data_IF_466119666804
#
_entry.id   IF_466119666804
#
_cell.length_a   1.000
_cell.length_b   1.000
_cell.length_c   1.000
_cell.angle_alpha   90.00
_cell.angle_beta   90.00
_cell.angle_gamma   90.00
#
_symmetry.space_group_name_H-M   'P 1'
#
loop_
_entity.id
_entity.type
_entity.pdbx_description
1 polymer ?
#
# COMPACT_ATOMS: atom_id res chain seq x y z
N UNK A 1 -17.71 25.65 68.49
CA UNK A 1 -17.06 25.20 67.67
C UNK A 1 -17.37 24.14 66.56
N UNK A 2 -17.82 25.38 65.68
CA UNK A 2 -18.47 24.37 64.47
C UNK A 2 -17.76 23.66 63.41
N UNK A 3 -17.65 23.02 62.69
CA UNK A 3 -16.72 22.28 61.70
C UNK A 3 -17.31 22.96 60.47
N UNK A 4 -16.08 24.05 59.69
CA UNK A 4 -15.63 24.24 58.76
C UNK A 4 -15.92 23.32 57.40
N UNK A 5 -17.28 23.03 57.19
CA UNK A 5 -17.05 22.41 55.78
C UNK A 5 -16.24 23.18 54.75
N UNK A 6 -14.93 21.88 54.36
CA UNK A 6 -14.62 22.09 53.49
C UNK A 6 -15.21 22.13 52.18
N UNK A 7 -15.55 23.48 51.41
CA UNK A 7 -16.11 23.24 50.05
C UNK A 7 -15.08 22.55 48.94
N UNK A 8 -15.58 20.96 48.75
CA UNK A 8 -14.89 19.92 48.05
C UNK A 8 -15.20 20.93 46.64
N UNK A 9 -14.70 21.76 45.62
CA UNK A 9 -14.67 22.09 44.19
C UNK A 9 -15.23 20.95 43.57
N UNK A 10 -15.92 20.38 42.99
CA UNK A 10 -16.69 19.50 42.06
C UNK A 10 -15.42 20.08 40.81
N UNK A 11 -14.60 19.77 40.45
CA UNK A 11 -13.87 20.19 38.94
C UNK A 11 -14.66 19.09 38.64
N UNK A 12 -15.74 19.98 37.32
CA UNK A 12 -16.69 19.93 36.51
C UNK A 12 -15.77 18.44 35.20
N UNK A 13 -15.64 17.28 35.22
CA UNK A 13 -14.86 16.54 34.16
C UNK A 13 -14.85 17.31 32.89
N UNK A 14 -13.26 17.94 32.80
CA UNK A 14 -13.19 18.71 31.45
C UNK A 14 -13.54 18.34 30.77
N UNK A 15 -14.78 17.97 28.97
CA UNK A 15 -15.11 17.00 28.22
C UNK A 15 -14.07 17.31 27.24
N UNK A 16 -13.62 16.00 26.58
CA UNK A 16 -13.01 16.13 25.80
C UNK A 16 -13.09 17.15 24.62
N UNK A 17 -14.07 17.34 24.01
CA UNK A 17 -14.57 18.44 23.41
C UNK A 17 -14.13 19.98 23.56
N UNK A 18 -14.02 20.07 24.56
CA UNK A 18 -13.87 21.30 25.48
C UNK A 18 -11.99 21.42 25.56
N UNK A 19 -11.21 20.47 24.90
CA UNK A 19 -9.40 20.28 24.91
C UNK A 19 -9.22 21.22 23.65
N UNK A 20 -7.88 21.82 23.83
CA UNK A 20 -7.58 21.97 22.47
C UNK A 20 -7.71 21.30 21.36
N UNK A 21 -7.79 21.64 19.92
CA UNK A 21 -7.26 20.96 19.09
C UNK A 21 -6.16 20.02 19.21
N UNK A 22 -4.58 20.86 19.40
CA UNK A 22 -3.79 19.63 19.74
C UNK A 22 -3.28 18.82 20.69
N UNK A 23 -4.04 19.16 21.57
CA UNK A 23 -4.02 17.92 22.55
C UNK A 23 -5.23 16.99 21.83
N UNK A 24 -6.08 17.18 21.43
CA UNK A 24 -7.46 15.93 20.79
C UNK A 24 -6.39 15.07 19.73
N UNK A 25 -5.79 15.77 19.02
CA UNK A 25 -5.04 15.98 17.94
C UNK A 25 -3.52 14.20 18.54
N UNK A 26 -3.22 15.34 19.88
CA UNK A 26 -2.16 14.20 20.19
C UNK A 26 -2.58 13.06 20.90
N UNK A 27 -3.68 12.68 20.82
CA UNK A 27 -4.10 11.96 21.99
C UNK A 27 -4.97 10.64 20.46
N UNK A 28 -5.66 11.64 19.96
CA UNK A 28 -6.00 10.45 18.51
C UNK A 28 -5.41 9.58 17.93
N UNK A 29 -4.15 9.90 17.59
CA UNK A 29 -3.38 8.64 16.82
C UNK A 29 -3.12 7.34 17.99
N UNK A 30 -3.21 7.47 19.23
CA UNK A 30 -3.17 6.51 20.02
C UNK A 30 -4.54 5.68 20.17
N UNK A 31 -5.58 5.93 18.93
CA UNK A 31 -6.67 5.26 18.78
C UNK A 31 -6.28 4.21 17.59
N UNK A 32 -7.17 2.76 17.84
CA UNK A 32 -7.43 2.51 16.15
C UNK A 32 -8.42 2.98 15.56
N UNK A 33 -8.19 3.33 14.07
CA UNK A 33 -8.71 3.54 13.16
C UNK A 33 -10.52 3.37 13.07
N UNK A 34 -10.87 2.14 13.63
CA UNK A 34 -12.26 1.96 14.19
C UNK A 34 -12.69 2.56 15.13
N UNK A 35 -11.97 3.26 16.42
CA UNK A 35 -12.38 3.90 17.46
C UNK A 35 -11.94 5.20 17.46
N UNK A 36 -11.24 5.36 16.57
CA UNK A 36 -10.97 6.82 15.95
C UNK A 36 -12.53 7.24 14.85
N UNK A 37 -13.05 6.37 14.45
CA UNK A 37 -14.16 6.31 13.47
C UNK A 37 -15.62 6.59 14.41
N UNK A 38 -15.42 5.85 15.51
CA UNK A 38 -16.58 6.14 16.84
C UNK A 38 -16.18 7.71 17.60
N UNK A 39 -14.93 8.16 17.77
CA UNK A 39 -15.22 9.21 18.35
C UNK A 39 -15.66 10.36 17.17
N UNK A 40 -15.21 10.36 16.31
CA UNK A 40 -16.00 11.69 15.43
C UNK A 40 -17.50 11.43 14.97
N UNK A 41 -17.77 10.49 15.47
CA UNK A 41 -18.96 10.07 15.13
C UNK A 41 -20.07 10.11 16.42
N UNK A 42 -19.11 11.14 17.53
CA UNK A 42 -20.20 11.42 18.93
C UNK A 42 -20.18 12.62 18.60
N UNK A 43 -19.55 13.67 17.83
CA UNK A 43 -20.14 14.84 17.77
C UNK A 43 -19.92 15.35 16.89
N UNK A 44 -19.75 16.65 16.48
CA UNK A 44 -19.13 17.36 15.53
C UNK A 44 -18.00 18.24 15.67
N UNK A 45 -17.86 18.60 16.75
CA UNK A 45 -16.72 19.64 17.16
C UNK A 45 -15.43 18.24 17.24
N UNK A 46 -15.55 17.19 18.03
CA UNK A 46 -14.48 15.97 17.64
C UNK A 46 -14.38 15.55 16.41
N UNK A 47 -15.83 15.36 15.56
CA UNK A 47 -15.23 15.18 13.83
C UNK A 47 -14.44 15.80 13.12
N UNK A 48 -14.44 17.63 13.50
CA UNK A 48 -13.23 18.58 12.96
C UNK A 48 -12.26 18.38 13.63
N UNK A 49 -12.02 18.41 14.90
CA UNK A 49 -10.69 18.46 15.47
C UNK A 49 -9.86 17.44 15.06
N UNK A 50 -10.77 16.26 15.03
CA UNK A 50 -9.80 14.62 14.45
C UNK A 50 -9.37 14.75 12.89
N UNK A 51 -10.04 15.50 11.97
CA UNK A 51 -10.11 15.48 10.80
C UNK A 51 -9.01 15.06 10.14
N UNK A 52 -7.48 16.29 10.57
CA UNK A 52 -6.24 15.40 9.39
C UNK A 52 -5.79 14.78 10.42
N UNK A 53 -6.01 14.23 11.31
CA UNK A 53 -5.14 12.58 12.13
C UNK A 53 -6.56 11.52 11.32
N UNK A 54 -7.74 11.48 11.32
CA UNK A 54 -7.92 10.50 11.23
C UNK A 54 -8.05 9.91 9.42
N UNK A 55 -7.65 11.34 8.69
CA UNK A 55 -7.45 10.90 7.20
C UNK A 55 -5.86 10.36 6.91
N UNK A 56 -5.17 10.82 8.19
CA UNK A 56 -3.63 10.58 7.90
C UNK A 56 -3.29 8.72 8.31
N UNK A 57 -4.25 8.65 9.66
CA UNK A 57 -4.57 7.14 9.80
C UNK A 57 -5.07 6.24 8.78
N UNK A 58 -6.14 6.48 8.24
CA UNK A 58 -7.18 5.63 7.59
C UNK A 58 -6.30 6.02 5.98
N UNK A 59 -5.61 6.57 5.60
CA UNK A 59 -5.30 7.09 4.10
C UNK A 59 -3.93 6.65 3.61
N UNK A 60 -2.86 6.34 5.45
CA UNK A 60 -1.58 6.55 4.78
C UNK A 60 -1.28 5.09 3.76
N UNK A 61 -2.00 4.14 4.03
CA UNK A 61 -1.99 2.95 3.64
C UNK A 61 -3.22 2.76 2.46
N UNK A 62 -2.82 2.89 1.23
CA UNK A 62 -3.98 2.05 0.41
C UNK A 62 -3.90 0.91 -0.11
N UNK A 63 -4.81 0.05 -0.20
CA UNK A 63 -4.87 -1.69 -0.35
C UNK A 63 -5.54 -1.14 -2.07
N UNK A 64 -5.00 -2.25 -3.27
CA UNK A 64 -5.47 -2.77 -4.02
C UNK A 64 -5.40 -4.05 -4.28
N UNK A 65 -6.05 -4.09 -5.48
CA UNK A 65 -6.02 -5.38 -5.86
C UNK A 65 -5.86 -5.14 -7.44
N UNK A 66 -5.70 -4.31 -7.93
CA UNK A 66 -5.78 -3.51 -9.27
C UNK A 66 -6.37 -3.97 -9.89
N UNK A 67 -7.88 -4.57 -9.86
CA UNK A 67 -9.05 -4.52 -9.95
C UNK A 67 -9.71 -3.30 -11.32
N UNK A 68 -11.01 -3.65 -11.89
CA UNK A 68 -11.08 -2.15 -12.34
C UNK A 68 -11.91 -1.32 -11.02
N UNK A 69 -12.40 -2.13 -10.66
CA UNK A 69 -13.10 -1.72 -9.59
C UNK A 69 -12.31 -0.49 -8.15
N UNK A 70 -10.88 -1.60 -7.42
CA UNK A 70 -10.23 -0.61 -6.96
C UNK A 70 -9.49 0.28 -7.90
N UNK A 71 -9.13 0.11 -8.74
CA UNK A 71 -8.29 1.79 -9.85
C UNK A 71 -9.45 2.52 -9.71
N UNK A 72 -10.60 2.33 -10.08
CA UNK A 72 -11.66 3.53 -10.01
C UNK A 72 -11.61 4.07 -9.00
N UNK A 73 -11.90 3.34 -7.53
CA UNK A 73 -11.72 3.86 -6.27
C UNK A 73 -10.12 4.68 -5.94
N UNK A 74 -8.98 4.29 -6.39
CA UNK A 74 -7.87 4.93 -6.31
C UNK A 74 -7.63 5.67 -7.26
N UNK A 75 -8.36 6.41 -8.57
CA UNK A 75 -8.46 7.08 -9.44
C UNK A 75 -9.23 8.35 -8.66
N UNK A 76 -10.19 7.92 -8.00
CA UNK A 76 -11.35 8.94 -7.04
C UNK A 76 -10.78 9.96 -6.69
N UNK A 77 -9.85 8.65 -5.20
CA UNK A 77 -8.69 9.20 -4.41
C UNK A 77 -7.96 10.11 -4.52
N UNK A 78 -7.22 9.73 -5.78
CA UNK A 78 -6.05 10.45 -6.68
C UNK A 78 -6.77 11.75 -6.56
N UNK A 79 -7.78 12.25 -7.83
CA UNK A 79 -8.09 13.38 -7.39
C UNK A 79 -8.84 14.25 -6.72
N UNK A 80 -9.03 13.80 -5.41
CA UNK A 80 -9.46 14.56 -4.20
C UNK A 80 -8.38 15.74 -3.62
N UNK A 81 -8.48 16.67 -3.56
CA UNK A 81 -7.11 17.88 -3.48
C UNK A 81 -6.93 17.45 -2.12
N UNK A 82 -7.74 17.75 -1.05
CA UNK A 82 -7.01 17.70 0.11
C UNK A 82 -6.79 16.15 0.61
N UNK A 83 -7.43 14.70 -0.49
CA UNK A 83 -7.11 13.91 0.58
C UNK A 83 -5.81 12.72 -0.01
N UNK A 84 -5.67 13.20 -1.76
CA UNK A 84 -4.49 12.89 -1.92
C UNK A 84 -3.40 12.79 -1.48
N UNK A 85 -2.98 13.61 -0.91
CA UNK A 85 -1.53 14.19 0.08
C UNK A 85 -1.66 13.21 1.37
N UNK A 86 -3.17 12.28 1.89
CA UNK A 86 -2.62 11.74 2.68
C UNK A 86 -1.69 10.66 2.49
N UNK A 87 -1.89 9.65 1.33
CA UNK A 87 -1.85 8.28 0.85
C UNK A 87 0.21 8.76 0.67
N UNK A 88 0.66 7.65 1.63
CA UNK A 88 2.50 7.63 1.29
C UNK A 88 2.61 5.96 0.59
N UNK A 89 1.96 5.28 1.23
CA UNK A 89 1.86 3.70 0.89
C UNK A 89 0.58 3.14 -0.04
N UNK A 90 1.23 2.31 -1.40
CA UNK A 90 0.40 1.41 -1.57
C UNK A 90 0.51 0.03 -1.63
N UNK A 91 -0.50 -0.22 -0.98
CA UNK A 91 -0.23 -2.14 -1.05
C UNK A 91 -0.94 -2.94 -2.16
N UNK A 92 -0.43 -3.60 -2.76
CA UNK A 92 -0.80 -4.83 -3.47
C UNK A 92 -1.06 -6.34 -3.23
N UNK A 93 -2.20 -6.38 -3.21
CA UNK A 93 -2.62 -7.24 -2.79
C UNK A 93 -3.29 -8.36 -3.75
N UNK A 94 -2.65 -9.62 -3.61
CA UNK A 94 -2.68 -10.65 -4.57
C UNK A 94 -4.31 -11.11 -4.60
N UNK A 95 -4.55 -11.44 -3.52
CA UNK A 95 -5.98 -11.67 -2.94
C UNK A 95 -6.19 -11.16 -2.20
N UNK A 96 -7.86 -10.70 -2.29
CA UNK A 96 -8.78 -9.87 -1.25
C UNK A 96 -9.47 -10.67 -0.11
N UNK A 97 -9.82 -10.40 0.72
CA UNK A 97 -10.81 -11.33 1.49
C UNK A 97 -11.71 -12.35 1.09
N UNK A 98 -12.38 -11.87 -0.56
CA UNK A 98 -13.36 -12.81 -0.87
C UNK A 98 -12.50 -13.38 -1.94
N UNK A 99 -11.14 -14.10 -2.30
CA UNK A 99 -10.35 -14.21 -2.98
C UNK A 99 -11.07 -13.69 -4.31
N UNK A 100 -10.83 -12.57 -4.54
CA UNK A 100 -10.99 -12.10 -5.65
C UNK A 100 -9.05 -11.90 -6.47
N UNK A 101 -8.82 -12.44 -7.58
CA UNK A 101 -7.73 -11.81 -8.33
C UNK A 101 -6.79 -11.00 -8.50
N UNK A 102 -6.15 -10.64 -8.28
CA UNK A 102 -5.04 -9.73 -9.07
C UNK A 102 -5.32 -9.15 -10.37
N UNK A 103 -6.07 -8.01 -10.57
CA UNK A 103 -6.74 -7.14 -12.03
C UNK A 103 -8.00 -8.28 -12.61
N UNK A 104 -8.87 -8.40 -11.66
CA UNK A 104 -10.05 -9.24 -11.74
C UNK A 104 -10.35 -7.71 -12.85
N UNK A 105 -11.42 -8.39 -13.97
CA UNK A 105 -12.41 -7.52 -14.98
C UNK A 105 -11.09 -7.26 -16.06
N UNK A 106 -9.71 -6.87 -15.79
CA UNK A 106 -9.11 -6.67 -17.39
C UNK A 106 -8.45 -7.88 -17.58
N UNK A 107 -8.32 -7.40 -19.26
CA UNK A 107 -7.62 -8.17 -19.59
C UNK A 107 -5.71 -8.24 -19.84
N UNK A 108 -5.20 -9.49 -19.27
CA UNK A 108 -3.79 -9.38 -18.98
C UNK A 108 -3.19 -9.83 -20.70
N UNK A 109 -2.37 -9.26 -21.08
CA UNK A 109 -1.84 -9.43 -22.44
C UNK A 109 -0.45 -10.40 -22.03
N UNK A 110 -0.20 -11.41 -22.00
CA UNK A 110 0.71 -12.44 -21.84
C UNK A 110 1.09 -13.15 -23.24
N UNK A 111 2.97 -13.64 -22.81
CA UNK A 111 3.56 -14.37 -23.78
C UNK A 111 3.40 -16.01 -22.79
N UNK A 112 3.50 -16.68 -24.35
CA UNK A 112 3.03 -18.56 -23.65
C UNK A 112 4.06 -19.02 -22.91
N UNK A 113 4.91 -18.05 -22.05
CA UNK A 113 5.39 -18.58 -20.39
C UNK A 113 4.54 -18.25 -19.47
N UNK A 114 3.73 -17.07 -19.48
CA UNK A 114 2.83 -16.24 -18.67
C UNK A 114 3.23 -15.11 -18.44
N UNK A 115 4.51 -14.61 -18.73
CA UNK A 115 5.14 -13.35 -18.06
C UNK A 115 4.11 -11.93 -19.38
N UNK A 116 4.25 -11.13 -18.59
CA UNK A 116 3.63 -9.72 -19.33
C UNK A 116 4.16 -9.23 -20.15
N UNK A 117 3.35 -8.88 -21.53
CA UNK A 117 4.14 -8.27 -22.97
C UNK A 117 3.58 -6.73 -22.91
N UNK A 118 4.47 -5.97 -23.09
CA UNK A 118 3.91 -4.88 -23.32
C UNK A 118 3.41 -3.86 -22.27
N UNK A 119 4.18 -3.96 -21.16
CA UNK A 119 3.87 -3.47 -20.14
C UNK A 119 3.27 -2.30 -19.98
N UNK A 120 3.56 -1.37 -20.81
CA UNK A 120 2.84 -0.37 -20.96
C UNK A 120 2.00 -0.15 -21.53
N UNK A 121 1.21 -1.16 -22.54
CA UNK A 121 0.15 -1.27 -22.79
C UNK A 121 -0.63 -1.67 -22.05
N UNK A 122 -0.35 -2.83 -20.86
CA UNK A 122 -1.50 -3.32 -19.82
C UNK A 122 -2.73 -2.40 -19.29
N UNK A 123 -3.87 -2.83 -19.63
CA UNK A 123 -4.89 -1.97 -18.66
C UNK A 123 -4.59 -1.16 -17.58
N UNK A 124 -4.32 -2.29 -16.47
CA UNK A 124 -3.87 -1.72 -15.13
C UNK A 124 -2.52 -0.96 -15.22
N UNK A 125 -1.44 -0.55 -15.81
CA UNK A 125 -0.53 -0.24 -16.26
C UNK A 125 -0.47 1.31 -17.23
N UNK A 126 -1.49 1.10 -17.66
CA UNK A 126 -2.35 2.59 -18.37
C UNK A 126 -2.73 3.05 -17.38
N UNK A 127 -4.06 2.90 -16.46
CA UNK A 127 -4.78 3.41 -15.89
C UNK A 127 -4.36 3.96 -14.33
N UNK A 128 -3.15 3.06 -13.54
CA UNK A 128 -2.39 3.09 -12.43
C UNK A 128 -1.08 4.00 -12.61
N UNK A 129 -0.57 4.42 -13.98
CA UNK A 129 0.60 5.54 -14.32
C UNK A 129 0.25 7.20 -13.36
N UNK A 130 -1.50 7.59 -14.19
CA UNK A 130 -1.61 8.83 -14.34
C UNK A 130 -2.48 9.23 -12.80
N UNK A 131 -2.52 7.50 -12.12
CA UNK A 131 -3.20 7.72 -10.51
C UNK A 131 -2.03 8.22 -9.85
N UNK A 132 -0.83 7.28 -10.03
CA UNK A 132 0.64 7.20 -9.32
C UNK A 132 0.66 9.13 -9.61
N UNK A 133 0.80 9.50 -10.82
CA UNK A 133 1.71 10.88 -10.86
C UNK A 133 0.89 11.88 -9.56
N UNK A 134 -0.73 11.60 -9.50
CA UNK A 134 -1.65 12.28 -8.57
C UNK A 134 -1.23 12.16 -7.29
N UNK A 135 -0.41 11.12 -6.64
CA UNK A 135 0.04 10.91 -5.82
C UNK A 135 1.14 11.21 -5.13
N UNK A 136 1.42 12.23 -5.05
CA UNK A 136 2.86 12.56 -5.10
C UNK A 136 3.74 12.60 -3.61
N UNK A 137 2.84 12.20 -2.74
CA UNK A 137 3.50 11.40 -1.18
C UNK A 137 3.34 9.77 -1.51
N UNK A 138 2.94 9.29 -1.97
CA UNK A 138 2.98 7.97 -2.27
C UNK A 138 4.42 7.37 -2.61
N UNK A 139 5.11 7.24 -1.60
CA UNK A 139 6.93 6.75 -2.07
C UNK A 139 7.09 5.14 -1.82
N UNK A 140 6.23 4.95 -0.66
CA UNK A 140 6.77 3.31 -0.74
C UNK A 140 5.32 2.57 -1.33
N UNK A 141 5.92 1.28 -1.66
CA UNK A 141 4.94 0.16 -2.60
C UNK A 141 5.72 -0.61 -1.94
N UNK A 142 4.58 -1.96 -1.05
CA UNK A 142 4.23 -3.20 -0.99
C UNK A 142 3.70 -3.84 -1.85
N UNK A 143 4.24 -5.45 -2.31
CA UNK A 143 3.96 -5.85 -3.06
C UNK A 143 3.55 -7.37 -2.11
N UNK A 144 2.02 -7.74 -1.76
CA UNK A 144 2.05 -9.28 -0.62
C UNK A 144 1.42 -10.34 -1.33
N UNK A 145 1.65 -11.60 -1.38
CA UNK A 145 -0.01 -12.56 -1.39
C UNK A 145 -0.34 -12.74 -0.05
N UNK A 146 -1.55 -12.62 0.44
CA UNK A 146 -1.77 -13.14 1.30
C UNK A 146 -2.81 -13.90 1.14
N UNK A 147 -2.75 -15.49 1.19
CA UNK A 147 -3.37 -16.60 0.57
C UNK A 147 -4.67 -16.91 2.17
N UNK A 148 -5.64 -16.60 1.93
CA UNK A 148 -6.67 -17.53 2.85
C UNK A 148 -6.80 -18.78 2.49
N UNK A 149 -7.08 -19.90 3.51
CA UNK A 149 -6.39 -21.14 3.40
C UNK A 149 -7.92 -21.88 2.12
N UNK A 150 -8.65 -21.17 2.02
CA UNK A 150 -9.68 -21.60 1.32
C UNK A 150 -10.01 -21.33 -0.45
N UNK A 151 -8.90 -21.02 -0.98
CA UNK A 151 -8.62 -20.66 -2.24
C UNK A 151 -7.95 -20.55 -3.30
N UNK A 152 -6.93 -21.68 -2.96
CA UNK A 152 -5.68 -22.29 -3.88
C UNK A 152 -6.12 -22.42 -5.22
N UNK A 153 -6.14 -21.81 -6.27
CA UNK A 153 -6.15 -21.87 -7.54
C UNK A 153 -4.70 -20.80 -7.61
N UNK A 154 -4.01 -22.58 -7.65
CA UNK A 154 -2.06 -22.41 -8.14
C UNK A 154 -2.03 -21.17 -9.19
N UNK A 155 -3.10 -21.28 -10.48
CA UNK A 155 -2.56 -19.94 -11.60
C UNK A 155 -2.54 -18.89 -11.18
N UNK A 156 -3.26 -18.09 -10.23
CA UNK A 156 -3.93 -17.20 -9.30
C UNK A 156 -2.64 -16.08 -8.79
N UNK A 157 -2.29 -17.55 -7.80
CA UNK A 157 -0.73 -16.68 -6.90
C UNK A 157 0.42 -16.00 -7.54
N UNK A 158 0.46 -16.40 -9.13
CA UNK A 158 1.41 -15.62 -9.88
C UNK A 158 1.29 -14.70 -10.42
N UNK A 159 0.04 -14.20 -10.18
CA UNK A 159 -0.46 -12.86 -10.50
C UNK A 159 0.45 -11.56 -9.89
N UNK A 160 0.16 -12.13 -8.39
CA UNK A 160 1.19 -11.65 -7.50
C UNK A 160 2.53 -11.01 -8.12
N UNK A 161 3.23 -11.65 -9.09
CA UNK A 161 4.40 -11.59 -9.35
C UNK A 161 4.28 -10.63 -10.60
N UNK A 162 3.11 -10.37 -11.22
CA UNK A 162 2.99 -9.42 -12.21
C UNK A 162 2.55 -8.42 -11.45
N UNK A 163 2.03 -7.83 -10.40
CA UNK A 163 1.86 -6.49 -9.62
C UNK A 163 3.74 -5.98 -9.68
N UNK A 164 5.09 -7.26 -9.19
CA UNK A 164 6.02 -6.34 -8.78
C UNK A 164 6.49 -5.95 -10.40
N UNK A 165 6.44 -6.89 -11.08
CA UNK A 165 6.87 -6.89 -12.49
C UNK A 165 6.18 -5.18 -12.82
N UNK A 166 5.05 -5.14 -12.81
CA UNK A 166 4.42 -4.04 -13.07
C UNK A 166 4.37 -2.51 -12.54
N UNK A 167 4.89 -2.41 -11.16
CA UNK A 167 5.42 -1.35 -10.29
C UNK A 167 6.48 -1.28 -10.70
N UNK A 168 7.47 -2.47 -10.88
CA UNK A 168 8.95 -1.83 -11.32
C UNK A 168 9.06 -1.33 -13.03
N UNK A 169 7.95 -1.85 -14.00
CA UNK A 169 7.87 -1.05 -15.23
C UNK A 169 7.31 0.16 -15.21
N UNK A 170 6.14 0.72 -14.25
CA UNK A 170 5.91 2.09 -13.58
C UNK A 170 7.03 3.25 -13.29
N UNK A 171 7.94 2.10 -12.45
CA UNK A 171 8.81 3.20 -12.04
C UNK A 171 10.07 3.50 -12.87
N UNK A 172 9.96 2.56 -13.85
CA UNK A 172 11.34 2.76 -14.81
C UNK A 172 10.40 3.75 -15.64
N UNK A 173 9.41 4.10 -16.26
CA UNK A 173 9.19 4.57 -16.75
C UNK A 173 8.63 6.07 -16.72
N UNK A 174 8.02 6.32 -15.29
CA UNK A 174 7.35 7.28 -14.52
C UNK A 174 8.54 7.99 -13.35
N UNK A 175 8.83 9.78 -13.65
CA UNK A 175 9.66 9.95 -12.67
C UNK A 175 9.28 10.16 -11.27
N UNK A 176 8.34 8.74 -10.65
CA UNK A 176 8.19 8.47 -9.48
C UNK A 176 9.26 8.61 -8.51
N UNK A 177 9.21 9.18 -7.64
CA UNK A 177 10.42 8.86 -6.43
C UNK A 177 10.01 8.09 -5.56
N UNK A 178 10.60 6.59 -5.49
CA UNK A 178 10.49 5.68 -4.62
C UNK A 178 11.24 5.47 -3.82
N UNK A 179 10.91 5.55 -2.51
CA UNK A 179 11.77 5.53 -1.35
C UNK A 179 11.98 4.10 -0.46
N UNK A 180 10.43 3.07 -0.70
CA UNK A 180 10.72 1.82 0.02
C UNK A 180 9.84 0.77 -1.16
N UNK A 181 10.15 -0.20 -1.64
CA UNK A 181 9.86 -1.37 -2.25
C UNK A 181 9.82 -2.38 -0.99
N UNK A 182 8.90 -2.83 -0.69
CA UNK A 182 8.78 -4.33 -0.16
C UNK A 182 8.68 -5.04 -1.05
N UNK A 183 8.81 -6.84 -1.01
CA UNK A 183 7.81 -7.58 -1.87
C UNK A 183 7.90 -9.07 -0.68
N UNK A 184 6.83 -9.58 -0.11
CA UNK A 184 6.39 -10.29 0.79
C UNK A 184 5.96 -11.28 0.04
N UNK A 185 6.12 -12.09 -0.25
CA UNK A 185 5.27 -13.97 -0.50
C UNK A 185 5.51 -15.06 0.32
N UNK A 186 6.28 -14.48 1.57
CA UNK A 186 6.79 -16.12 2.41
C UNK A 186 5.11 -16.04 2.49
N UNK A 187 5.01 -17.89 2.42
CA UNK A 187 3.88 -18.43 3.17
C UNK A 187 4.27 -18.64 4.65
N UNK A 188 2.70 -18.06 5.04
CA UNK A 188 2.69 -18.23 6.48
C UNK A 188 1.69 -19.90 6.85
N UNK A 189 1.79 -20.78 6.02
CA UNK A 189 0.87 -21.90 6.02
C UNK A 189 2.31 -22.90 5.83
N UNK A 190 2.19 -24.12 6.43
CA UNK A 190 3.24 -25.15 6.12
C UNK A 190 2.57 -25.57 4.58
N UNK A 191 1.32 -25.50 4.16
CA UNK A 191 0.93 -25.56 2.49
C UNK A 191 1.97 -25.43 1.69
N UNK A 192 2.93 -24.45 1.44
CA UNK A 192 4.06 -24.31 0.65
C UNK A 192 3.54 -23.72 -0.68
N UNK A 193 2.41 -22.72 -0.46
CA UNK A 193 1.29 -22.23 -1.73
C UNK A 193 1.64 -21.04 -2.47
N UNK A 194 2.40 -20.04 -1.86
CA UNK A 194 2.82 -18.80 -2.78
C UNK A 194 4.35 -18.69 -2.88
N UNK A 195 4.62 -18.49 -3.76
CA UNK A 195 5.74 -18.51 -4.93
C UNK A 195 5.76 -17.29 -5.54
N UNK A 196 6.78 -16.66 -5.95
CA UNK A 196 7.62 -15.25 -7.22
C UNK A 196 7.30 -16.62 -7.96
N UNK A 197 6.87 -15.99 -9.23
CA UNK A 197 7.27 -17.05 -10.83
C UNK A 197 8.43 -16.38 -10.64
N UNK A 198 9.88 -16.60 -10.67
CA UNK A 198 10.96 -16.19 -11.35
C UNK A 198 10.99 -16.16 -13.20
N UNK A 199 9.63 -16.52 -13.56
CA UNK A 199 9.32 -16.71 -15.35
C UNK A 199 9.28 -15.65 -15.74
N UNK A 200 8.14 -15.36 -14.90
CA UNK A 200 7.32 -13.68 -15.05
C UNK A 200 8.14 -12.58 -14.55
N UNK A 201 9.32 -12.57 -13.91
CA UNK A 201 10.00 -11.17 -13.67
C UNK A 201 10.98 -11.53 -14.66
N UNK A 202 10.75 -10.27 -15.42
CA UNK A 202 12.14 -9.63 -16.61
C UNK A 202 12.62 -9.02 -16.26
N UNK A 203 13.63 -8.52 -15.53
CA UNK A 203 14.88 -7.38 -15.12
C UNK A 203 15.27 -7.13 -16.31
N UNK A 204 15.54 -7.64 -17.92
CA UNK A 204 16.01 -7.02 -18.66
C UNK A 204 15.29 -5.69 -19.52
N UNK A 205 14.11 -5.26 -18.47
CA UNK A 205 13.51 -4.31 -19.33
C UNK A 205 14.06 -2.81 -18.33
N UNK A 206 14.50 -3.29 -16.93
CA UNK A 206 15.23 -1.88 -15.97
C UNK A 206 16.55 -2.45 -16.04
N UNK A 207 17.67 -2.80 -16.87
CA UNK A 207 18.72 -2.15 -17.25
C UNK A 207 18.94 -0.98 -17.61
N UNK A 208 18.22 -0.05 -17.84
CA UNK A 208 18.21 1.17 -18.25
C UNK A 208 18.72 2.20 -17.68
N UNK A 209 19.58 3.29 -18.24
CA UNK A 209 20.14 4.26 -17.34
C UNK A 209 19.09 5.09 -16.64
N UNK A 210 18.06 5.47 -17.28
CA UNK A 210 16.99 6.41 -16.38
C UNK A 210 16.14 5.66 -15.31
N UNK A 211 16.30 3.95 -15.38
CA UNK A 211 15.60 3.03 -14.46
C UNK A 211 16.61 3.59 -12.91
N UNK A 212 17.97 3.05 -13.64
CA UNK A 212 18.99 2.95 -12.27
C UNK A 212 19.18 4.02 -11.68
N UNK A 213 19.15 4.93 -12.31
CA UNK A 213 19.23 6.84 -11.46
C UNK A 213 18.29 7.10 -10.63
N UNK A 214 16.42 6.35 -10.71
CA UNK A 214 15.82 6.42 -9.77
C UNK A 214 15.66 5.64 -8.79
N UNK A 215 15.85 4.35 -9.35
CA UNK A 215 16.44 3.07 -8.32
C UNK A 215 17.31 3.78 -7.30
N UNK A 216 18.44 4.37 -7.56
CA UNK A 216 19.55 5.19 -6.66
C UNK A 216 19.24 5.64 -5.75
N UNK A 217 17.38 5.88 -5.32
CA UNK A 217 16.51 7.10 -4.76
C UNK A 217 15.94 6.17 -3.57
N UNK A 218 16.15 4.94 -4.11
CA UNK A 218 15.33 3.54 -3.00
C UNK A 218 16.38 4.04 -1.58
N UNK A 219 15.83 4.05 -1.02
CA UNK A 219 16.03 3.81 0.68
C UNK A 219 15.79 2.43 1.61
N UNK A 220 15.22 1.89 1.48
CA UNK A 220 14.71 0.59 2.12
C UNK A 220 14.13 -0.48 0.59
N UNK A 221 14.89 -1.28 0.47
CA UNK A 221 14.42 -2.70 0.13
C UNK A 221 13.95 -3.95 0.77
N UNK A 222 12.86 -4.58 1.35
CA UNK A 222 12.49 -5.62 1.57
C UNK A 222 12.11 -6.61 0.84
N UNK A 223 12.78 -7.70 0.67
CA UNK A 223 12.63 -8.93 -0.07
C UNK A 223 12.25 -10.02 1.02
N UNK A 224 11.21 -10.28 1.09
CA UNK A 224 10.72 -11.65 1.59
C UNK A 224 10.13 -12.52 0.95
N UNK A 225 10.63 -13.65 0.72
CA UNK A 225 9.66 -14.96 0.03
C UNK A 225 10.80 -16.01 0.36
N UNK A 226 10.52 -17.25 0.37
CA UNK A 226 11.25 -18.75 0.32
C UNK A 226 11.95 -18.80 -0.73
N UNK A 227 12.99 -18.91 -0.20
CA UNK A 227 14.32 -19.04 -1.37
C UNK A 227 14.22 -20.05 -2.40
N UNK A 228 14.80 -20.04 -3.68
CA UNK A 228 14.73 -20.68 -4.42
C UNK A 228 16.21 -20.11 -5.21
N UNK A 229 16.67 -20.81 -6.23
CA UNK A 229 17.69 -20.80 -6.90
C UNK A 229 17.44 -19.26 -7.94
N UNK A 230 16.29 -19.64 -8.78
CA UNK A 230 16.05 -18.39 -9.70
C UNK A 230 15.02 -17.54 -9.29
N UNK A 231 14.65 -17.28 -7.95
CA UNK A 231 14.42 -15.97 -7.00
C UNK A 231 15.64 -15.19 -6.82
N UNK A 232 16.52 -16.01 -5.88
CA UNK A 232 17.63 -15.43 -5.79
C UNK A 232 18.29 -14.84 -6.57
N UNK A 233 18.63 -15.71 -7.99
CA UNK A 233 19.18 -14.89 -9.11
C UNK A 233 18.51 -13.16 -9.41
N UNK A 234 17.25 -13.72 -9.78
CA UNK A 234 16.31 -12.42 -9.80
C UNK A 234 16.65 -11.11 -8.01
N UNK A 235 16.39 -11.24 -7.22
CA UNK A 235 16.76 -10.39 -6.02
C UNK A 235 18.16 -9.91 -6.17
N UNK A 236 19.51 -10.80 -6.73
CA UNK A 236 20.57 -10.31 -6.59
C UNK A 236 20.62 -9.74 -8.28
N UNK A 237 20.35 -9.73 -9.14
CA UNK A 237 20.30 -8.67 -10.57
C UNK A 237 19.69 -7.77 -9.87
N UNK A 238 18.14 -7.55 -9.13
CA UNK A 238 17.92 -6.01 -8.78
C UNK A 238 18.75 -5.93 -7.71
N UNK A 239 19.35 -6.12 -6.39
CA UNK A 239 20.49 -5.26 -5.90
C UNK A 239 21.64 -5.03 -6.62
N UNK A 240 22.07 -5.79 -7.94
CA UNK A 240 22.60 -4.73 -8.66
C UNK A 240 22.45 -3.79 -9.65
N UNK A 241 21.30 -3.23 -9.50
CA UNK A 241 20.92 -2.31 -10.20
C UNK A 241 20.79 -0.96 -9.41
N UNK A 242 21.04 -1.42 -7.89
CA UNK A 242 21.08 -0.58 -6.83
C UNK A 242 22.75 0.53 -7.45
N UNK A 243 22.82 1.74 -7.29
CA UNK A 243 24.25 2.42 -7.12
C UNK A 243 24.90 1.74 -6.34
N UNK A 244 26.50 1.32 -6.46
CA UNK A 244 27.02 1.03 -5.47
C UNK A 244 27.89 2.76 -4.97
#
# INVERSE_FOLDING_TARGET
>A
MTPRARECHSLSPTSLQNLLSELVEAVAPLLESTDLCKLRMTCRTLYNKTYHVFWRTSLQTIRTDLSHSSLTKLDMLSNHPELCGYVHRLTFKAFDENSLILGEELDWNRHSPGHLIDLQEQPAAKLLRPILSRLVNCKSFECCSISTPDHLDFEDAHRATDAVQLILDIVAETRLPVSSLSVNFRDHYETGCVYLDPRRLHLGYFKKPGFIDRWAQLEELILDFTPDFEILNWATDLLYLLPT
#
